data_IF_785601475851
#
_entry.id   IF_785601475851
#
_cell.length_a   1.000
_cell.length_b   1.000
_cell.length_c   1.000
_cell.angle_alpha   90.00
_cell.angle_beta   90.00
_cell.angle_gamma   90.00
#
_symmetry.space_group_name_H-M   'P 1'
#
loop_
_entity.id
_entity.type
_entity.pdbx_description
1 polymer ?
#
# COMPACT_ATOMS: atom_id res chain seq x y z
N UNK A 1 7.78 -20.26 17.15
CA UNK A 1 8.42 -19.74 15.96
C UNK A 1 8.09 -18.30 16.45
N UNK A 2 8.83 -17.20 16.53
CA UNK A 2 8.29 -15.79 16.78
C UNK A 2 8.88 -15.29 15.40
N UNK A 3 7.72 -14.82 15.19
CA UNK A 3 8.20 -13.84 13.90
C UNK A 3 8.25 -12.21 14.07
N UNK A 4 9.67 -12.14 13.80
CA UNK A 4 10.45 -10.91 14.15
C UNK A 4 10.56 -9.98 12.77
N UNK A 5 10.03 -8.35 12.62
CA UNK A 5 10.18 -7.53 12.09
C UNK A 5 11.54 -6.48 12.02
N UNK A 6 11.84 -6.63 12.97
CA UNK A 6 12.59 -5.56 14.02
C UNK A 6 13.90 -4.97 12.96
N UNK A 7 13.51 -3.80 12.94
CA UNK A 7 14.66 -2.65 12.28
C UNK A 7 14.59 -2.82 10.61
N UNK A 8 13.31 -3.59 10.50
CA UNK A 8 12.47 -3.63 8.42
C UNK A 8 11.69 -2.30 8.73
N UNK A 9 11.68 -1.62 7.49
CA UNK A 9 10.64 -0.64 7.13
C UNK A 9 9.31 -1.49 6.34
N UNK A 10 8.51 -1.14 6.43
CA UNK A 10 7.12 -1.63 5.33
C UNK A 10 6.51 0.23 5.07
N UNK A 11 6.01 -0.31 3.71
CA UNK A 11 4.96 0.77 3.22
C UNK A 11 3.46 -0.12 2.80
N UNK A 12 3.00 0.64 3.44
CA UNK A 12 1.52 0.04 2.71
C UNK A 12 0.13 1.02 2.22
N UNK A 13 0.36 0.63 0.86
CA UNK A 13 -0.62 1.27 0.31
C UNK A 13 -2.11 1.28 1.03
N UNK A 14 -2.97 1.76 0.88
CA UNK A 14 -4.48 1.57 1.51
C UNK A 14 -4.11 1.18 3.09
N UNK A 15 -3.70 1.82 3.56
CA UNK A 15 -3.54 1.12 4.71
C UNK A 15 -4.58 1.83 5.82
N UNK A 16 -4.74 2.72 5.63
CA UNK A 16 -6.00 3.62 6.78
C UNK A 16 -7.11 2.85 7.22
N UNK A 17 -7.40 1.57 6.65
CA UNK A 17 -8.61 0.71 7.33
C UNK A 17 -8.57 -0.77 6.45
N UNK A 18 -9.44 -1.30 7.13
CA UNK A 18 -9.92 -3.04 6.90
C UNK A 18 -8.21 -3.93 7.03
N UNK A 19 -7.87 -4.43 5.34
CA UNK A 19 -7.01 -5.60 5.36
C UNK A 19 -5.50 -4.41 5.70
N UNK A 20 -5.43 -3.55 5.00
CA UNK A 20 -4.61 -2.60 5.04
C UNK A 20 -3.40 -1.98 6.21
N UNK A 21 -4.72 -1.47 7.00
CA UNK A 21 -4.35 -1.24 8.53
C UNK A 21 -3.96 -2.15 9.07
N UNK A 22 -4.44 -3.43 9.01
CA UNK A 22 -4.17 -4.85 9.95
C UNK A 22 -3.34 -5.22 9.96
N UNK A 23 -2.25 -5.19 8.40
CA UNK A 23 -1.33 -5.83 7.89
C UNK A 23 -0.03 -4.56 9.03
N UNK A 24 -0.65 -3.29 8.71
CA UNK A 24 0.66 -2.32 8.99
C UNK A 24 0.70 -2.38 10.76
N UNK A 25 -0.76 -2.73 11.40
CA UNK A 25 -0.32 -3.20 12.82
C UNK A 25 0.18 -4.34 13.06
N UNK A 26 0.18 -5.36 12.46
CA UNK A 26 0.85 -6.75 12.62
C UNK A 26 1.97 -6.54 12.36
N UNK A 27 2.53 -5.49 11.17
CA UNK A 27 4.40 -5.54 11.61
C UNK A 27 4.43 -4.55 12.06
N UNK A 28 4.30 -3.53 12.60
CA UNK A 28 4.42 -2.35 13.49
C UNK A 28 4.11 -3.43 14.99
N UNK A 29 3.67 -3.73 15.10
CA UNK A 29 3.62 -5.01 16.24
C UNK A 29 4.53 -6.13 16.53
N UNK A 30 5.27 -6.37 15.16
CA UNK A 30 6.61 -7.40 15.01
C UNK A 30 7.28 -6.90 14.78
N UNK A 31 7.51 -5.27 15.11
CA UNK A 31 8.77 -4.38 15.32
C UNK A 31 9.63 -3.64 13.83
N UNK A 32 8.74 -3.80 13.19
CA UNK A 32 8.96 -3.06 12.11
C UNK A 32 8.46 -1.36 11.81
N UNK A 33 9.37 -0.12 11.34
CA UNK A 33 8.55 0.78 11.10
C UNK A 33 7.95 0.70 9.80
N UNK A 34 6.64 1.68 10.04
CA UNK A 34 5.81 1.42 8.93
C UNK A 34 5.05 2.62 8.71
N UNK A 35 4.89 3.01 7.40
CA UNK A 35 4.58 4.28 6.77
C UNK A 35 3.18 3.36 6.16
N UNK A 36 1.86 4.08 6.04
CA UNK A 36 0.62 4.03 5.75
C UNK A 36 0.29 4.80 4.48
N UNK A 37 -0.03 4.59 3.29
CA UNK A 37 -0.86 5.70 2.42
C UNK A 37 -2.51 5.61 2.44
N UNK A 38 -2.99 6.70 2.37
CA UNK A 38 -4.10 6.81 1.88
C UNK A 38 -4.83 8.04 1.41
N UNK A 39 -5.63 8.19 1.10
CA UNK A 39 -6.48 9.17 0.26
C UNK A 39 -6.58 10.43 0.79
N UNK A 40 -7.33 10.21 2.03
CA UNK A 40 -7.46 11.16 3.63
C UNK A 40 -6.73 11.38 4.67
N UNK A 41 -6.23 12.77 5.01
CA UNK A 41 -5.23 12.79 5.67
C UNK A 41 -5.86 12.18 6.74
N UNK A 42 -6.93 13.20 7.59
CA UNK A 42 -7.33 12.99 8.81
C UNK A 42 -7.28 11.54 9.14
N UNK A 43 -8.23 10.61 7.75
CA UNK A 43 -8.24 9.10 8.09
C UNK A 43 -6.75 8.64 8.24
N UNK A 44 -5.77 9.24 7.72
CA UNK A 44 -4.62 8.55 7.72
C UNK A 44 -3.78 8.95 9.60
N UNK A 45 -4.37 10.22 9.73
CA UNK A 45 -3.69 10.06 11.26
C UNK A 45 -4.54 9.34 11.92
N UNK A 46 -5.66 9.55 11.81
CA UNK A 46 -6.33 8.58 12.83
C UNK A 46 -5.86 7.44 13.24
N UNK A 47 -5.58 6.66 11.92
CA UNK A 47 -4.98 5.30 11.79
C UNK A 47 -3.91 4.60 12.24
N UNK A 48 -2.77 5.77 11.80
CA UNK A 48 -1.12 5.90 12.22
C UNK A 48 -1.14 5.93 13.84
N UNK A 49 -2.47 6.67 14.64
CA UNK A 49 -2.28 6.72 15.98
C UNK A 49 -2.69 5.43 16.21
N UNK A 50 -3.87 5.02 15.82
CA UNK A 50 -4.33 3.38 16.37
C UNK A 50 -3.62 2.30 16.01
N UNK A 51 -2.36 2.14 14.80
CA UNK A 51 -1.80 1.63 14.54
C UNK A 51 -0.33 1.26 15.21
N UNK A 52 -0.08 3.05 16.15
CA UNK A 52 1.15 3.13 16.87
C UNK A 52 2.20 3.09 16.38
N UNK A 53 3.42 2.25 17.40
CA UNK A 53 4.70 1.97 17.29
C UNK A 53 5.62 3.30 16.35
N UNK A 54 5.12 4.32 16.08
CA UNK A 54 5.98 5.79 15.54
C UNK A 54 5.46 5.08 14.22
N UNK A 55 3.82 4.55 13.47
CA UNK A 55 3.87 4.60 12.19
C UNK A 55 3.59 5.95 12.20
N UNK A 56 4.12 6.17 10.73
CA UNK A 56 3.97 7.42 9.74
C UNK A 56 2.92 7.16 8.57
N UNK A 57 2.42 8.26 8.49
CA UNK A 57 1.65 8.33 7.01
C UNK A 57 1.75 9.61 5.93
N UNK A 58 1.60 9.09 4.95
CA UNK A 58 1.54 10.05 3.52
C UNK A 58 -0.03 10.24 3.25
N UNK A 59 -0.95 11.39 3.01
CA UNK A 59 -2.02 11.25 2.01
C UNK A 59 -2.20 11.89 0.60
N UNK A 60 -2.20 10.70 -0.21
CA UNK A 60 -2.49 10.89 -1.57
C UNK A 60 -2.98 9.93 -2.47
N UNK A 61 -3.34 10.20 -3.75
CA UNK A 61 -3.79 9.01 -4.48
C UNK A 61 -2.96 8.03 -4.48
N UNK A 62 -3.73 7.01 -4.92
CA UNK A 62 -2.50 5.81 -5.27
C UNK A 62 -2.30 5.40 -6.50
N UNK A 63 -2.67 6.39 -7.32
CA UNK A 63 -2.40 6.67 -8.95
C UNK A 63 -1.51 7.79 -9.05
N UNK A 64 -1.35 8.48 -8.38
CA UNK A 64 -0.81 9.90 -8.68
C UNK A 64 0.99 10.01 -8.03
N UNK A 65 1.54 9.80 -9.16
CA UNK A 65 3.72 9.74 -9.50
C UNK A 65 3.65 10.61 -8.63
N UNK A 66 3.91 11.56 -7.86
CA UNK A 66 3.97 13.03 -7.48
C UNK A 66 3.63 11.61 -6.11
N UNK A 67 2.73 11.36 -5.54
CA UNK A 67 2.21 10.67 -4.57
C UNK A 67 3.15 10.13 -4.55
N UNK A 68 3.75 8.95 -5.31
CA UNK A 68 3.83 7.61 -5.15
C UNK A 68 5.74 8.23 -4.34
N UNK A 69 6.19 9.10 -5.75
CA UNK A 69 7.46 9.58 -5.10
C UNK A 69 7.69 10.11 -3.75
N UNK A 70 6.57 10.92 -3.20
CA UNK A 70 6.66 12.01 -1.89
C UNK A 70 6.68 10.67 -0.67
N UNK A 71 5.70 9.79 -0.72
CA UNK A 71 5.63 8.75 -0.05
C UNK A 71 6.98 7.73 -0.06
N UNK A 72 7.56 7.46 -1.18
CA UNK A 72 8.63 6.62 -0.65
C UNK A 72 9.93 7.25 -0.52
N UNK A 73 10.18 8.66 -0.49
CA UNK A 73 11.13 9.58 -0.50
C UNK A 73 11.31 9.53 0.99
N UNK A 74 9.86 9.67 1.55
CA UNK A 74 9.53 10.07 2.96
C UNK A 74 9.94 8.64 3.96
N UNK A 75 9.85 7.62 3.64
CA UNK A 75 9.53 6.73 4.01
C UNK A 75 10.89 5.77 4.20
N UNK A 76 12.20 6.44 3.07
CA UNK A 76 13.02 6.14 3.00
C UNK A 76 13.89 7.27 4.06
N UNK A 77 13.54 8.41 4.04
CA UNK A 77 14.23 9.27 4.84
C UNK A 77 13.83 9.03 5.91
N UNK A 78 13.15 8.97 6.43
CA UNK A 78 12.18 8.97 7.84
C UNK A 78 12.44 7.48 8.32
N UNK A 79 12.54 6.43 7.72
CA UNK A 79 12.20 5.50 8.24
C UNK A 79 13.58 4.66 7.95
N UNK A 80 14.27 5.05 7.13
CA UNK A 80 15.22 4.24 6.72
C UNK A 80 15.55 3.74 5.43
N UNK A 81 13.95 3.05 4.98
CA UNK A 81 14.15 2.36 3.20
C UNK A 81 12.80 1.73 3.41
N UNK A 82 12.48 0.92 2.39
CA UNK A 82 11.48 0.12 2.03
C UNK A 82 12.22 -1.01 2.23
N UNK A 83 11.77 -1.70 3.54
CA UNK A 83 12.20 -3.46 3.06
C UNK A 83 10.76 -4.24 2.40
N UNK A 84 9.87 -3.61 2.97
CA UNK A 84 8.46 -4.13 2.16
C UNK A 84 7.56 -3.65 1.83
N UNK A 85 7.35 -3.53 0.62
CA UNK A 85 6.00 -3.22 -0.08
C UNK A 85 4.58 -4.01 -0.21
N UNK A 86 3.36 -3.22 0.07
CA UNK A 86 2.43 -3.94 0.41
C UNK A 86 1.54 -2.97 -0.35
N UNK A 87 0.94 -3.96 -2.06
CA UNK A 87 0.14 -3.23 -2.25
C UNK A 87 -1.45 -3.43 -1.99
N UNK A 88 -2.01 -2.88 -1.39
CA UNK A 88 -3.04 -2.87 -0.70
C UNK A 88 -4.08 -2.54 -1.23
N UNK A 89 -3.88 -1.32 -1.85
CA UNK A 89 -5.03 -0.61 -2.11
C UNK A 89 -5.63 -0.71 -3.38
N UNK A 90 -7.26 -0.91 -3.17
CA UNK A 90 -7.79 -1.16 -4.23
C UNK A 90 -9.02 -0.81 -4.22
N UNK A 91 -10.03 -0.38 -5.78
CA UNK A 91 -11.05 -0.33 -5.58
C UNK A 91 -11.74 -1.05 -7.16
N UNK A 92 -13.14 -0.70 -5.98
CA UNK A 92 -14.33 -1.79 -7.34
C UNK A 92 -15.35 -0.67 -7.06
N UNK A 93 -15.41 0.11 -8.14
CA UNK A 93 -16.46 1.09 -8.06
C UNK A 93 -18.01 0.99 -8.71
N UNK A 94 -17.38 -0.42 -9.73
CA UNK A 94 -18.66 -0.90 -10.32
C UNK A 94 -19.42 -2.70 -9.54
N UNK A 95 -20.66 -2.72 -8.96
CA UNK A 95 -20.92 -3.90 -8.96
C UNK A 95 -21.79 -4.48 -9.80
N UNK A 96 -21.90 -5.45 -10.45
CA UNK A 96 -23.07 -5.93 -11.55
C UNK A 96 -22.26 -6.77 -12.73
N UNK A 97 -23.26 -7.16 -13.41
CA UNK A 97 -22.87 -7.65 -14.93
C UNK A 97 -21.62 -7.18 -15.37
N UNK A 98 -21.00 -7.38 -16.44
CA UNK A 98 -19.70 -6.49 -16.99
C UNK A 98 -19.85 -6.01 -17.97
N UNK A 99 -20.81 -6.79 -18.85
CA UNK A 99 -21.41 -5.95 -20.03
C UNK A 99 -22.11 -4.86 -20.02
N UNK A 100 -22.68 -4.43 -18.34
CA UNK A 100 -23.36 -3.30 -18.06
C UNK A 100 -22.23 -1.88 -17.71
N UNK A 101 -20.90 -2.92 -17.54
CA UNK A 101 -19.72 -1.55 -16.83
C UNK A 101 -19.71 -0.39 -17.72
N UNK A 102 -19.43 0.36 -17.29
CA UNK A 102 -18.73 1.54 -18.20
C UNK A 102 -17.22 1.84 -18.48
N UNK A 103 -16.89 2.59 -18.73
CA UNK A 103 -15.45 2.75 -19.72
C UNK A 103 -14.60 3.23 -18.53
N UNK A 104 -15.57 4.81 -18.04
CA UNK A 104 -14.87 5.20 -17.03
C UNK A 104 -14.32 4.59 -15.77
N UNK A 105 -15.62 3.58 -15.49
CA UNK A 105 -15.29 2.72 -13.76
C UNK A 105 -14.37 1.47 -14.12
N UNK A 106 -14.30 1.32 -15.42
CA UNK A 106 -13.06 -0.12 -15.54
C UNK A 106 -11.88 0.38 -16.05
N UNK A 107 -11.76 1.58 -16.64
CA UNK A 107 -10.35 2.48 -16.59
C UNK A 107 -10.21 2.53 -15.17
N UNK A 108 -10.93 3.42 -14.09
CA UNK A 108 -10.89 3.76 -12.65
C UNK A 108 -9.97 2.42 -11.64
N UNK A 109 -10.92 0.99 -12.33
CA UNK A 109 -10.40 -0.23 -11.58
C UNK A 109 -8.85 -0.49 -12.09
N UNK A 110 -8.86 -0.70 -13.52
CA UNK A 110 -7.31 -0.71 -13.86
C UNK A 110 -6.18 0.13 -13.41
N UNK A 111 -6.78 1.41 -13.54
CA UNK A 111 -5.63 2.65 -13.16
C UNK A 111 -5.14 1.95 -11.52
N UNK A 112 -6.17 2.00 -10.70
CA UNK A 112 -6.07 1.15 -9.15
C UNK A 112 -5.29 0.03 -8.89
N UNK A 113 -6.16 -0.78 -9.46
CA UNK A 113 -6.01 -2.13 -8.80
C UNK A 113 -4.70 -2.83 -10.09
N UNK A 114 -4.44 -2.14 -10.96
CA UNK A 114 -2.96 -3.57 -11.75
C UNK A 114 -1.88 -2.29 -12.13
N UNK A 115 -2.39 -0.73 -12.63
CA UNK A 115 -1.09 -0.08 -12.94
C UNK A 115 -0.47 0.54 -11.74
N UNK A 116 -1.85 1.13 -10.73
CA UNK A 116 -0.50 1.39 -9.46
C UNK A 116 0.39 0.57 -8.59
N UNK A 117 -0.36 -0.61 -8.40
CA UNK A 117 1.25 -1.85 -7.82
C UNK A 117 2.34 -1.70 -8.43
N UNK A 118 1.99 -1.56 -10.06
CA UNK A 118 3.22 -1.82 -10.83
C UNK A 118 4.09 -0.62 -10.75
N UNK A 119 3.62 0.14 -10.95
CA UNK A 119 4.50 1.56 -10.42
C UNK A 119 4.52 1.96 -9.25
N UNK A 120 4.16 1.36 -8.40
CA UNK A 120 5.12 1.55 -6.64
C UNK A 120 6.06 0.84 -6.59
N UNK A 121 6.19 -0.80 -7.39
CA UNK A 121 6.80 -1.64 -7.34
C UNK A 121 8.34 -1.20 -7.86
N UNK A 122 7.92 -0.94 -9.77
CA UNK A 122 8.82 -0.13 -9.67
C UNK A 122 9.94 0.97 -9.34
N UNK A 123 8.69 1.71 -8.87
CA UNK A 123 9.74 2.93 -7.82
C UNK A 123 10.27 2.86 -6.62
N UNK A 124 9.89 1.56 -6.10
CA UNK A 124 10.21 0.87 -4.38
C UNK A 124 12.07 0.26 -4.84
N UNK A 125 11.86 -0.38 -6.10
CA UNK A 125 12.88 -1.24 -6.42
C UNK A 125 13.96 -0.06 -6.95
N UNK A 126 13.53 0.66 -8.11
CA UNK A 126 14.85 1.60 -8.81
C UNK A 126 15.12 2.70 -7.25
N UNK A 127 14.39 2.98 -6.13
CA UNK A 127 14.57 4.25 -5.09
C UNK A 127 15.20 3.27 -4.14
N UNK A 128 15.01 2.34 -4.13
CA UNK A 128 16.00 1.69 -2.47
C UNK A 128 15.97 0.03 -2.78
N UNK A 129 15.36 -1.37 -3.32
CA UNK A 129 15.36 -2.36 -3.49
C UNK A 129 16.42 -3.14 -4.20
N UNK A 130 16.46 -2.14 -5.40
CA UNK A 130 17.98 -2.53 -6.05
C UNK A 130 19.35 -2.67 -5.41
N UNK A 131 19.59 -2.00 -4.69
CA UNK A 131 20.57 -2.17 -3.86
C UNK A 131 20.49 -2.75 -2.44
N UNK A 132 19.15 -2.61 -1.89
CA UNK A 132 19.16 -3.10 -0.45
C UNK A 132 18.76 -4.09 -0.34
N UNK A 133 17.96 -4.87 -1.43
CA UNK A 133 16.72 -6.26 -1.14
C UNK A 133 15.58 -5.67 -1.06
N UNK A 134 14.38 -6.58 -0.37
CA UNK A 134 13.19 -6.02 0.10
C UNK A 134 12.20 -7.13 -0.47
N UNK A 135 11.33 -7.09 -0.33
CA UNK A 135 9.56 -7.83 -0.61
C UNK A 135 8.86 -7.00 -0.94
N UNK A 136 7.84 -7.05 -2.15
CA UNK A 136 6.52 -6.83 -2.63
C UNK A 136 5.25 -7.96 -1.98
N UNK A 137 4.43 -7.50 -1.58
CA UNK A 137 3.76 -8.48 -1.22
C UNK A 137 2.16 -7.69 -2.04
N UNK A 138 1.96 -8.54 -2.78
CA UNK A 138 0.41 -7.84 -3.55
C UNK A 138 -0.75 -8.34 -2.73
N UNK A 139 -1.73 -7.63 -2.31
CA UNK A 139 -3.15 -7.99 -1.61
C UNK A 139 -3.89 -8.79 -2.88
N UNK A 140 -4.47 -9.92 -3.36
CA UNK A 140 -5.08 -10.22 -4.30
C UNK A 140 -6.48 -10.76 -3.48
N UNK A 141 -7.34 -11.65 -4.64
CA UNK A 141 -8.84 -11.72 -4.31
C UNK A 141 -8.87 -13.05 -5.26
N UNK A 142 -9.04 -13.95 -4.49
CA UNK A 142 -10.26 -15.25 -4.90
C UNK A 142 -11.18 -15.22 -6.17
N UNK A 143 -11.70 -13.92 -5.97
CA UNK A 143 -12.62 -13.83 -7.42
C UNK A 143 -12.28 -13.58 -8.74
N UNK A 144 -10.60 -13.46 -7.67
CA UNK A 144 -9.87 -13.17 -9.60
C UNK A 144 -9.64 -14.68 -10.36
N UNK A 145 -9.91 -15.71 -9.68
CA UNK A 145 -9.80 -17.33 -10.04
C UNK A 145 -11.69 -17.91 -10.44
N UNK A 146 -12.47 -17.32 -9.96
CA UNK A 146 -13.89 -17.72 -10.15
C UNK A 146 -14.25 -17.09 -10.72
N UNK A 147 -15.46 -17.73 -12.06
CA UNK A 147 -16.26 -16.60 -12.91
C UNK A 147 -17.66 -17.61 -12.86
N UNK A 148 -18.33 -16.49 -12.09
CA UNK A 148 -19.29 -16.55 -11.53
C UNK A 148 -20.40 -16.04 -12.88
#
# INVERSE_FOLDING_TARGET
>A
MELSLQGKTALVTGGSKGIGKSIAKTFADAGAKVMITSRKADVCETAAAEIGNGCVWEAGNVGDPDHMEQAIDRCVSELGGVDVLVNNAATNPYAGPMIDADLPRWRKTIDVNMTAPFAWTQLVWQKYQKDNGGVVLNISSVGGLETN
#
